data_IF_177411347610
#
_entry.id   IF_177411347610
#
_cell.length_a   1.000
_cell.length_b   1.000
_cell.length_c   1.000
_cell.angle_alpha   90.00
_cell.angle_beta   90.00
_cell.angle_gamma   90.00
#
_symmetry.space_group_name_H-M   'P 1'
#
loop_
_entity.id
_entity.type
_entity.pdbx_description
1 polymer ?
#
# COMPACT_ATOMS: atom_id res chain seq x y z
N UNK A 1 23.94 13.18 2.68
CA UNK A 1 23.23 13.37 1.98
C UNK A 1 22.54 14.92 2.74
N UNK A 2 21.99 15.52 1.82
CA UNK A 2 21.35 16.93 1.95
C UNK A 2 19.25 16.76 2.20
N UNK A 3 18.78 17.40 3.28
CA UNK A 3 17.29 17.05 3.25
C UNK A 3 17.03 18.43 3.44
N UNK A 4 15.36 18.72 3.04
CA UNK A 4 15.11 20.12 3.64
C UNK A 4 13.40 20.05 3.58
N UNK A 5 12.93 20.66 4.68
CA UNK A 5 11.56 20.28 4.71
C UNK A 5 11.18 21.59 4.93
N UNK A 6 9.36 22.08 3.72
CA UNK A 6 8.99 23.18 3.98
C UNK A 6 10.44 24.16 3.84
N UNK A 7 11.13 23.92 3.32
CA UNK A 7 12.56 25.27 2.83
C UNK A 7 13.50 25.03 4.26
N UNK A 8 13.41 24.18 5.34
CA UNK A 8 14.02 24.42 6.47
C UNK A 8 14.95 23.14 6.56
N UNK A 9 16.44 23.66 6.68
CA UNK A 9 17.14 22.41 6.44
C UNK A 9 17.09 21.46 7.92
N UNK A 10 17.49 20.55 7.95
CA UNK A 10 17.02 19.25 8.77
C UNK A 10 17.78 19.27 10.11
N UNK A 11 19.33 19.39 9.76
CA UNK A 11 20.07 19.83 10.47
C UNK A 11 20.36 21.34 11.17
N UNK A 12 20.20 22.52 10.72
CA UNK A 12 20.88 23.71 10.98
C UNK A 12 19.03 23.99 11.37
N UNK A 13 17.92 24.11 11.07
CA UNK A 13 16.44 24.12 11.91
C UNK A 13 16.15 23.50 11.80
N UNK A 14 16.29 22.46 12.84
CA UNK A 14 15.55 20.92 13.05
C UNK A 14 14.19 21.72 13.96
N UNK A 15 14.02 22.42 14.83
CA UNK A 15 12.91 23.21 15.40
C UNK A 15 12.14 23.31 14.18
N UNK A 16 12.33 24.42 13.36
CA UNK A 16 11.35 24.28 12.38
C UNK A 16 10.77 23.46 11.45
N UNK A 17 11.82 22.52 11.37
CA UNK A 17 11.32 20.87 10.49
C UNK A 17 10.29 20.59 11.50
N UNK A 18 10.87 19.94 12.55
CA UNK A 18 9.64 19.27 13.48
C UNK A 18 8.48 20.32 13.64
N UNK A 19 8.61 21.22 13.91
CA UNK A 19 6.61 22.15 13.77
C UNK A 19 6.23 21.48 12.40
N UNK A 20 6.55 21.20 11.15
CA UNK A 20 6.19 20.79 10.05
C UNK A 20 6.17 19.45 9.94
N UNK A 21 7.06 18.49 10.66
CA UNK A 21 6.27 17.40 10.61
C UNK A 21 5.49 16.67 11.69
N UNK A 22 4.27 15.42 10.97
CA UNK A 22 3.76 14.57 12.14
C UNK A 22 4.35 13.18 12.50
N UNK A 23 4.76 12.71 13.36
CA UNK A 23 5.60 11.31 12.86
C UNK A 23 4.63 10.11 13.78
N UNK A 24 4.40 9.53 12.70
CA UNK A 24 3.63 7.69 13.53
C UNK A 24 4.95 7.06 12.88
N UNK A 25 5.61 6.44 14.37
CA UNK A 25 6.50 5.26 14.14
C UNK A 25 5.35 3.98 14.14
N UNK A 26 6.46 2.90 13.81
CA UNK A 26 5.54 1.34 13.80
C UNK A 26 4.98 1.15 15.58
N UNK A 27 5.65 1.09 15.80
CA UNK A 27 5.51 1.54 17.69
C UNK A 27 5.24 2.41 18.06
N UNK A 28 4.10 2.82 17.95
CA UNK A 28 3.94 4.44 18.77
C UNK A 28 3.90 4.32 20.21
N UNK A 29 5.15 5.00 21.18
CA UNK A 29 4.90 5.36 22.32
C UNK A 29 3.94 6.30 22.99
N UNK A 30 2.75 5.44 23.85
CA UNK A 30 2.20 5.71 24.55
C UNK A 30 2.01 5.74 26.11
N UNK A 31 0.92 6.55 26.61
CA UNK A 31 1.03 5.70 28.08
C UNK A 31 0.17 5.76 28.72
N UNK A 32 -0.05 4.24 28.49
CA UNK A 32 -0.64 2.99 29.15
C UNK A 32 -1.76 3.51 29.99
N UNK A 33 -1.62 4.00 30.99
CA UNK A 33 -2.48 4.44 32.25
C UNK A 33 -2.92 5.81 31.94
N UNK A 34 -2.95 6.46 30.82
CA UNK A 34 -3.62 7.95 30.52
C UNK A 34 -4.99 7.20 29.77
N UNK A 35 -5.78 8.63 29.96
CA UNK A 35 -6.67 8.13 28.79
C UNK A 35 -6.70 8.70 27.80
N UNK A 36 -7.16 8.98 26.52
CA UNK A 36 -6.93 9.39 25.12
C UNK A 36 -7.07 10.88 25.01
N UNK A 37 -8.57 11.27 25.93
CA UNK A 37 -8.41 13.22 26.20
C UNK A 37 -6.93 13.64 27.08
N UNK A 38 -6.51 12.52 28.03
CA UNK A 38 -5.17 13.25 28.54
C UNK A 38 -4.10 13.42 28.17
N UNK A 39 -4.04 12.09 27.15
CA UNK A 39 -2.69 12.30 26.40
C UNK A 39 -2.65 12.97 25.55
N UNK A 40 -3.54 13.06 24.67
CA UNK A 40 -4.00 14.06 23.63
C UNK A 40 -3.56 15.83 24.35
N UNK A 41 -3.86 16.19 25.21
CA UNK A 41 -4.10 17.48 26.24
C UNK A 41 -2.62 17.48 26.63
N UNK A 42 -1.65 16.49 26.91
CA UNK A 42 0.19 16.25 27.43
C UNK A 42 0.38 16.29 26.38
N UNK A 43 0.25 15.89 24.66
CA UNK A 43 0.64 16.03 23.34
C UNK A 43 0.33 17.72 23.17
N UNK A 44 -0.60 18.26 22.97
CA UNK A 44 -1.29 19.72 23.10
C UNK A 44 0.02 20.59 24.11
N UNK A 45 0.09 20.50 25.18
CA UNK A 45 1.07 21.26 25.99
C UNK A 45 2.22 21.48 25.54
N UNK A 46 2.66 20.01 24.95
CA UNK A 46 4.41 19.69 24.62
C UNK A 46 4.49 20.93 23.58
N UNK A 47 3.78 20.66 22.31
CA UNK A 47 3.37 21.60 21.36
C UNK A 47 2.92 22.99 21.58
N UNK A 48 2.93 23.33 22.41
CA UNK A 48 3.11 24.80 22.78
C UNK A 48 1.27 25.19 22.98
N UNK A 49 0.50 24.24 22.60
CA UNK A 49 -0.71 24.86 22.50
C UNK A 49 -1.48 24.84 24.07
N UNK A 50 -2.51 25.86 24.20
CA UNK A 50 -2.92 26.14 25.72
C UNK A 50 -4.46 26.56 25.41
N UNK A 51 -5.22 26.00 26.47
CA UNK A 51 -6.70 26.80 26.64
C UNK A 51 -7.55 26.41 25.30
N UNK A 52 -7.82 27.41 24.75
CA UNK A 52 -9.19 27.16 23.71
C UNK A 52 -8.15 26.83 22.12
N UNK A 53 -6.85 26.63 21.86
CA UNK A 53 -6.50 26.33 21.16
C UNK A 53 -5.65 25.00 21.15
N UNK A 54 -5.89 24.42 22.01
CA UNK A 54 -5.38 22.99 22.50
C UNK A 54 -6.82 22.24 22.31
N UNK A 55 -7.94 23.29 23.21
CA UNK A 55 -9.04 22.22 22.96
C UNK A 55 -9.38 22.33 20.88
N UNK A 56 -9.50 22.73 20.58
CA UNK A 56 -9.97 23.41 19.09
C UNK A 56 -9.01 22.56 18.23
N UNK A 57 -7.55 22.08 18.56
CA UNK A 57 -6.75 20.83 18.21
C UNK A 57 -7.42 19.29 18.23
N UNK A 58 -7.47 19.78 19.85
CA UNK A 58 -7.83 18.12 19.99
C UNK A 58 -9.04 17.70 19.54
N UNK A 59 -10.38 18.69 19.39
CA UNK A 59 -11.46 18.30 18.74
C UNK A 59 -11.54 18.33 17.32
N UNK A 60 -10.86 18.69 17.03
CA UNK A 60 -10.58 18.41 15.14
C UNK A 60 -9.27 17.26 15.15
N UNK A 61 -8.81 16.79 15.58
CA UNK A 61 -8.10 15.45 15.43
C UNK A 61 -8.76 14.04 15.80
N UNK A 62 -9.60 14.58 17.17
CA UNK A 62 -10.51 13.64 17.66
C UNK A 62 -12.03 13.10 16.20
N UNK A 63 -11.95 14.00 15.75
CA UNK A 63 -12.59 14.31 14.77
C UNK A 63 -12.18 13.60 13.53
N UNK A 64 -11.46 13.74 13.22
CA UNK A 64 -10.46 12.76 12.06
C UNK A 64 -10.03 11.69 12.17
N UNK A 65 -9.79 11.60 13.58
CA UNK A 65 -9.46 9.79 13.44
C UNK A 65 -10.48 9.01 14.08
N UNK A 66 -12.18 9.32 14.48
CA UNK A 66 -13.21 8.73 14.91
C UNK A 66 -12.48 8.70 16.29
N UNK A 67 -12.64 8.96 17.23
CA UNK A 67 -11.99 8.64 18.41
C UNK A 67 -13.12 9.21 19.87
N UNK A 68 -14.01 9.50 19.31
CA UNK A 68 -15.35 10.17 20.03
C UNK A 68 -15.40 9.06 21.45
N UNK A 69 -16.06 8.19 20.87
CA UNK A 69 -16.33 6.72 21.56
C UNK A 69 -15.19 6.61 22.44
N UNK A 70 -14.35 6.64 22.59
CA UNK A 70 -13.24 5.91 23.38
C UNK A 70 -12.31 7.27 24.20
N UNK A 71 -12.88 8.18 23.77
CA UNK A 71 -11.82 9.42 24.31
C UNK A 71 -11.46 9.33 26.07
N UNK A 72 -12.20 8.64 26.72
CA UNK A 72 -12.11 8.48 28.09
C UNK A 72 -11.35 7.37 28.63
N UNK A 73 -11.32 6.63 27.75
CA UNK A 73 -10.84 4.94 27.73
C UNK A 73 -9.61 5.01 28.23
N UNK A 74 -8.62 4.31 29.15
CA UNK A 74 -7.70 4.16 29.54
C UNK A 74 -6.71 3.50 28.09
N UNK A 75 -5.47 3.99 27.37
CA UNK A 75 -4.75 3.37 26.11
C UNK A 75 -4.58 2.04 26.13
N UNK A 76 -4.04 1.40 27.21
CA UNK A 76 -3.86 0.23 27.36
C UNK A 76 -5.00 -0.87 27.60
N UNK A 77 -6.54 -0.27 27.28
CA UNK A 77 -7.59 -1.11 27.08
C UNK A 77 -8.25 -1.21 25.64
N UNK A 78 -7.44 -0.26 25.02
CA UNK A 78 -8.04 0.11 23.36
C UNK A 78 -7.69 -1.01 22.28
N UNK A 79 -8.16 -1.57 21.38
CA UNK A 79 -8.04 -2.41 20.75
C UNK A 79 -6.63 -1.98 19.80
N UNK A 80 -5.74 -2.56 18.95
CA UNK A 80 -4.88 -2.13 18.20
C UNK A 80 -5.81 -0.76 17.21
N UNK A 81 -6.27 -0.88 16.70
CA UNK A 81 -7.19 -0.10 15.94
C UNK A 81 -7.38 1.23 16.31
N UNK A 82 -7.72 0.97 17.54
CA UNK A 82 -8.15 2.33 18.38
C UNK A 82 -6.57 2.75 18.84
N UNK A 83 -5.56 2.27 19.47
CA UNK A 83 -4.22 2.83 19.78
C UNK A 83 -3.41 3.49 18.16
N UNK A 84 -3.57 2.90 17.47
CA UNK A 84 -2.94 2.94 15.88
C UNK A 84 -3.59 4.75 15.49
N UNK A 85 -5.19 4.80 15.04
CA UNK A 85 -5.91 6.11 15.71
C UNK A 85 -5.23 6.94 16.74
N UNK A 86 -5.31 6.76 17.61
CA UNK A 86 -4.78 7.72 18.72
C UNK A 86 -3.40 8.40 18.59
N UNK A 87 -2.42 7.03 17.97
CA UNK A 87 -1.18 7.66 17.69
C UNK A 87 -1.42 8.63 16.42
N UNK A 88 -2.11 8.58 15.68
CA UNK A 88 -2.44 9.12 14.26
C UNK A 88 -2.84 10.56 14.69
N UNK A 89 -4.06 10.68 15.69
CA UNK A 89 -4.17 12.08 16.07
C UNK A 89 -3.14 12.43 17.06
N UNK A 90 -2.18 12.28 17.85
CA UNK A 90 -1.07 12.78 18.00
C UNK A 90 0.10 13.25 17.08
N UNK A 91 0.33 12.25 16.04
CA UNK A 91 1.01 13.07 14.83
C UNK A 91 0.49 14.11 14.27
N UNK A 92 -1.09 14.36 13.97
CA UNK A 92 -2.04 15.17 13.30
C UNK A 92 -2.04 16.47 14.36
N UNK A 93 -1.72 16.53 15.51
CA UNK A 93 -2.31 17.75 16.34
C UNK A 93 -1.95 18.91 16.36
N UNK A 94 -0.76 19.49 16.02
CA UNK A 94 0.06 20.21 15.25
C UNK A 94 -0.54 21.08 13.82
N UNK A 95 -0.73 20.10 13.06
CA UNK A 95 -1.52 20.45 12.09
C UNK A 95 -0.25 20.65 11.11
N UNK A 96 0.78 19.45 10.75
CA UNK A 96 1.62 19.71 10.17
C UNK A 96 1.41 19.26 8.74
N UNK A 97 2.44 19.80 7.51
CA UNK A 97 2.28 19.84 6.17
C UNK A 97 2.99 18.55 5.93
N UNK A 98 3.65 17.48 6.55
CA UNK A 98 4.42 16.81 5.95
C UNK A 98 4.11 15.16 6.97
N UNK A 99 3.87 14.39 6.88
CA UNK A 99 3.33 12.92 7.89
C UNK A 99 4.15 12.13 7.09
N UNK A 100 5.10 11.42 8.17
CA UNK A 100 6.32 10.75 8.26
C UNK A 100 5.09 9.55 9.17
N UNK A 101 4.90 8.18 8.47
CA UNK A 101 4.14 7.05 8.88
C UNK A 101 4.87 5.96 8.51
N UNK A 102 5.55 4.90 9.73
CA UNK A 102 5.93 3.79 9.18
C UNK A 102 5.34 2.90 9.83
N UNK A 103 4.79 1.97 9.10
CA UNK A 103 3.77 0.77 9.11
C UNK A 103 2.84 0.98 9.63
N UNK A 104 2.01 1.82 9.14
CA UNK A 104 0.68 2.91 9.34
C UNK A 104 -0.11 1.33 9.82
N UNK A 105 -0.13 0.37 8.82
CA UNK A 105 -1.40 -0.62 9.18
C UNK A 105 -1.50 -1.93 9.81
N UNK A 106 0.02 -2.15 9.98
CA UNK A 106 0.71 -3.50 10.20
C UNK A 106 -0.22 -4.02 11.71
N UNK A 107 -0.47 -5.45 11.18
CA UNK A 107 -1.16 -5.82 12.09
C UNK A 107 -2.61 -5.93 12.72
N UNK A 108 -3.24 -4.83 11.72
CA UNK A 108 -4.49 -4.39 12.03
C UNK A 108 -5.56 -4.87 11.39
N UNK A 109 -6.96 -5.80 11.54
CA UNK A 109 -7.32 -6.08 10.93
C UNK A 109 -7.81 -6.09 9.75
N UNK A 110 -8.76 -6.60 8.92
CA UNK A 110 -8.86 -5.46 7.59
C UNK A 110 -9.82 -4.45 7.77
N UNK A 111 -11.32 -3.98 8.92
CA UNK A 111 -11.97 -3.37 8.80
C UNK A 111 -11.09 -2.05 9.17
N UNK A 112 -10.10 -2.42 10.03
CA UNK A 112 -9.21 -1.70 10.52
C UNK A 112 -7.91 -0.78 9.81
N UNK A 113 -7.62 -1.59 8.68
CA UNK A 113 -6.82 -1.47 7.77
C UNK A 113 -7.54 -0.44 6.63
N UNK A 114 -8.75 -0.77 6.29
CA UNK A 114 -9.70 0.00 5.68
C UNK A 114 -9.98 1.49 6.46
N UNK A 115 -10.55 1.71 7.14
CA UNK A 115 -10.25 3.01 7.80
C UNK A 115 -9.31 3.92 8.27
N UNK A 116 -7.91 3.09 8.08
CA UNK A 116 -6.74 3.54 7.82
C UNK A 116 -6.30 4.16 6.64
N UNK A 117 -6.62 3.23 5.76
CA UNK A 117 -6.18 3.70 4.80
C UNK A 117 -7.17 4.85 3.83
N UNK A 118 -8.47 5.00 3.96
CA UNK A 118 -9.25 6.29 4.26
C UNK A 118 -8.72 7.33 4.76
N UNK A 119 -8.82 7.03 5.90
CA UNK A 119 -7.62 8.37 6.72
C UNK A 119 -6.49 9.03 5.97
N UNK A 120 -5.54 8.18 5.43
CA UNK A 120 -4.51 8.13 4.85
C UNK A 120 -4.39 9.08 3.31
N UNK A 121 -5.29 8.45 3.04
CA UNK A 121 -6.00 9.28 1.46
C UNK A 121 -6.68 10.34 1.66
N UNK A 122 -7.60 10.79 2.62
CA UNK A 122 -8.09 12.10 3.04
C UNK A 122 -7.07 13.06 3.47
N UNK A 123 -6.03 12.69 4.24
CA UNK A 123 -4.89 13.62 4.82
C UNK A 123 -4.20 13.97 3.54
N UNK A 124 -3.87 12.63 2.33
CA UNK A 124 -2.86 13.18 1.01
C UNK A 124 -3.45 14.07 0.16
N UNK A 125 -4.85 14.52 0.51
CA UNK A 125 -5.52 15.83 -0.38
C UNK A 125 -4.50 16.90 -0.32
N UNK A 126 -4.36 17.37 0.95
CA UNK A 126 -4.08 18.37 1.55
C UNK A 126 -2.34 18.36 2.50
N UNK A 127 -1.97 17.06 2.53
CA UNK A 127 0.07 16.89 3.25
C UNK A 127 0.59 16.12 2.33
N UNK A 128 1.89 16.02 2.05
CA UNK A 128 2.79 15.60 1.58
C UNK A 128 2.40 14.66 2.64
N UNK A 129 2.43 12.73 2.23
CA UNK A 129 2.92 11.94 3.30
C UNK A 129 3.57 11.74 2.79
N UNK A 130 4.73 10.70 3.37
CA UNK A 130 5.69 9.32 3.17
C UNK A 130 5.16 8.53 4.05
N UNK A 131 5.10 7.08 3.31
CA UNK A 131 4.96 6.24 4.16
C UNK A 131 5.96 5.40 3.50
N UNK A 132 6.14 4.02 5.06
CA UNK A 132 7.16 3.25 4.91
C UNK A 132 6.25 1.84 4.80
N UNK A 133 6.38 0.74 4.18
CA UNK A 133 5.51 -0.61 4.19
C UNK A 133 6.23 -1.76 3.36
N UNK A 134 6.15 -2.88 4.11
CA UNK A 134 6.53 -3.83 3.84
C UNK A 134 5.02 -4.79 3.06
N UNK A 135 3.95 -4.08 2.86
CA UNK A 135 2.56 -4.49 2.36
C UNK A 135 2.41 -3.43 0.95
N UNK A 136 2.52 -4.84 -0.28
CA UNK A 136 2.77 -3.85 -1.67
C UNK A 136 1.13 -3.55 -1.67
N UNK A 137 0.14 -3.99 -1.03
CA UNK A 137 -1.37 -3.76 -1.42
C UNK A 137 -1.58 -2.66 -0.74
N UNK A 138 -0.77 -1.93 0.09
CA UNK A 138 -0.71 -0.71 0.24
C UNK A 138 -0.11 0.78 -0.24
N UNK A 139 0.76 0.33 -1.13
CA UNK A 139 1.26 0.79 -1.67
C UNK A 139 -0.12 1.46 -3.09
N UNK A 140 -0.56 -0.12 -3.70
CA UNK A 140 -1.54 0.32 -4.60
C UNK A 140 -2.63 1.24 -4.20
N UNK A 141 -2.73 0.82 -3.08
CA UNK A 141 -4.21 1.12 -2.41
C UNK A 141 -3.98 2.92 -2.14
N UNK A 142 -2.92 3.35 -1.67
CA UNK A 142 -2.84 4.73 -0.81
C UNK A 142 -1.80 5.41 -1.27
N UNK A 143 -0.96 5.08 -2.63
CA UNK A 143 0.27 5.37 -2.57
C UNK A 143 0.58 6.35 -4.47
N UNK A 144 0.87 7.69 -4.16
CA UNK A 144 0.92 8.28 -5.70
C UNK A 144 2.27 7.30 -6.77
N UNK A 145 2.85 7.33 -5.62
CA UNK A 145 4.72 7.02 -6.10
C UNK A 145 4.89 6.07 -5.25
N UNK A 146 5.96 5.31 -5.55
CA UNK A 146 6.88 4.25 -4.72
C UNK A 146 8.40 4.21 -4.76
N UNK A 147 8.68 4.12 -3.89
CA UNK A 147 10.53 3.89 -4.02
C UNK A 147 11.05 2.57 -3.33
N UNK A 148 11.40 1.72 -4.07
CA UNK A 148 11.99 0.54 -3.89
C UNK A 148 13.61 0.21 -3.43
N UNK A 149 13.60 0.27 -2.32
CA UNK A 149 15.01 -0.19 -1.87
C UNK A 149 15.40 -1.12 -1.47
N UNK A 150 16.67 -1.40 -2.00
CA UNK A 150 17.56 -3.04 -1.43
C UNK A 150 18.83 -2.41 -1.85
N UNK A 151 19.74 -3.22 -0.58
CA UNK A 151 20.92 -3.25 -0.40
C UNK A 151 21.98 -1.43 -0.12
N UNK A 152 20.38 -0.63 0.87
CA UNK A 152 20.82 0.76 0.31
C UNK A 152 20.99 1.04 -0.60
N UNK A 153 20.30 0.96 -1.77
CA UNK A 153 20.33 1.67 -3.02
C UNK A 153 18.84 1.73 -3.38
N UNK A 154 18.45 2.46 -4.10
CA UNK A 154 16.86 2.82 -4.90
C UNK A 154 16.87 2.03 -6.19
N UNK A 155 16.40 0.47 -6.09
CA UNK A 155 16.08 -0.11 -7.42
C UNK A 155 14.96 0.16 -7.95
N UNK A 156 13.97 1.12 -7.56
CA UNK A 156 12.61 1.22 -8.68
C UNK A 156 12.48 2.57 -7.90
N UNK A 157 11.93 3.18 -8.72
CA UNK A 157 11.12 4.26 -8.61
C UNK A 157 9.99 5.24 -9.25
N UNK A 158 8.63 4.88 -9.50
CA UNK A 158 7.75 5.47 -10.26
C UNK A 158 5.97 5.40 -9.64
N UNK A 159 5.38 5.86 -10.25
CA UNK A 159 3.67 5.57 -9.78
C UNK A 159 3.71 3.89 -9.38
N UNK A 160 2.87 3.44 -8.52
CA UNK A 160 2.49 2.06 -9.22
C UNK A 160 1.87 1.00 -10.18
N UNK A 161 1.09 1.66 -10.96
CA UNK A 161 1.12 1.61 -12.19
C UNK A 161 1.81 1.13 -13.12
N UNK A 162 2.98 2.20 -13.18
CA UNK A 162 4.01 1.82 -13.95
C UNK A 162 5.00 1.00 -13.28
N UNK A 163 5.38 0.72 -12.38
CA UNK A 163 6.07 -0.52 -11.44
C UNK A 163 5.54 -2.02 -12.08
N UNK A 164 4.27 -1.52 -11.74
CA UNK A 164 3.63 -3.01 -12.20
C UNK A 164 3.30 -3.20 -13.47
N UNK A 165 3.85 -2.65 -14.37
CA UNK A 165 4.37 -2.18 -15.90
C UNK A 165 5.58 -3.36 -16.38
N UNK A 166 6.80 -3.51 -15.21
CA UNK A 166 7.91 -3.88 -14.90
C UNK A 166 7.62 -5.34 -14.73
N UNK A 167 6.56 -5.88 -14.36
CA UNK A 167 6.30 -7.42 -13.69
C UNK A 167 6.84 -8.25 -15.21
N UNK A 168 6.92 -9.16 -15.12
CA UNK A 168 6.78 -10.58 -16.52
C UNK A 168 5.74 -11.10 -16.29
N UNK A 169 5.17 -10.72 -15.49
CA UNK A 169 3.53 -11.26 -16.25
C UNK A 169 2.29 -9.88 -16.95
N UNK A 170 3.26 -8.50 -16.95
CA UNK A 170 2.36 -7.89 -17.14
C UNK A 170 1.61 -8.02 -18.31
N UNK A 171 0.11 -7.80 -19.04
CA UNK A 171 -0.43 -8.23 -20.23
C UNK A 171 -0.35 -10.00 -20.52
N UNK A 172 0.20 -10.45 -19.29
CA UNK A 172 -0.26 -12.09 -19.52
C UNK A 172 -1.33 -12.18 -19.66
N UNK A 173 -2.42 -13.57 -20.18
CA UNK A 173 -3.48 -13.72 -19.75
C UNK A 173 -3.34 -15.16 -19.21
N UNK A 174 -4.13 -15.39 -17.94
CA UNK A 174 -4.67 -16.29 -17.54
C UNK A 174 -5.86 -17.30 -18.21
N UNK A 175 -5.65 -18.45 -18.73
CA UNK A 175 -6.94 -19.32 -19.09
C UNK A 175 -7.19 -20.54 -18.29
N UNK A 176 -8.49 -20.56 -17.95
CA UNK A 176 -8.65 -22.15 -17.06
C UNK A 176 -9.53 -22.96 -18.07
N UNK A 177 -8.49 -23.83 -18.20
CA UNK A 177 -9.00 -24.82 -19.09
C UNK A 177 -9.79 -26.22 -18.63
N UNK A 178 -11.06 -27.29 -19.40
CA UNK A 178 -10.82 -28.68 -18.47
C UNK A 178 -10.19 -29.52 -19.07
N UNK A 179 -10.08 -30.51 -17.64
CA UNK A 179 -8.87 -31.65 -17.98
C UNK A 179 -8.39 -31.92 -19.13
N UNK A 180 -9.79 -32.30 -20.08
CA UNK A 180 -9.67 -33.01 -21.11
C UNK A 180 -8.76 -32.78 -22.48
N UNK A 181 -9.03 -31.33 -22.08
CA UNK A 181 -8.02 -30.58 -23.28
C UNK A 181 -6.80 -29.72 -23.14
N UNK A 182 -6.50 -30.24 -21.52
CA UNK A 182 -4.92 -29.72 -21.08
C UNK A 182 -4.01 -29.82 -21.88
N UNK A 183 -3.39 -30.95 -22.75
CA UNK A 183 -2.23 -31.61 -23.51
C UNK A 183 -2.46 -30.78 -24.67
N UNK A 184 -3.42 -30.81 -25.73
CA UNK A 184 -3.61 -29.94 -26.85
C UNK A 184 -3.38 -28.82 -26.21
N UNK A 185 -4.53 -28.05 -25.50
CA UNK A 185 -4.29 -26.45 -25.34
C UNK A 185 -2.85 -26.18 -25.25
N UNK A 186 -2.37 -26.98 -24.20
CA UNK A 186 -0.70 -26.89 -24.08
C UNK A 186 0.22 -26.34 -25.70
N UNK A 187 0.09 -26.85 -26.04
CA UNK A 187 1.58 -27.20 -27.08
C UNK A 187 0.62 -26.14 -28.29
N UNK A 188 -0.88 -26.30 -28.21
CA UNK A 188 -1.25 -24.87 -29.54
C UNK A 188 -0.74 -23.64 -28.90
N UNK A 189 -0.86 -23.25 -27.11
CA UNK A 189 -0.77 -21.80 -26.72
C UNK A 189 0.92 -21.69 -27.25
N UNK A 190 1.61 -22.95 -26.77
CA UNK A 190 2.58 -22.63 -27.26
C UNK A 190 3.47 -22.52 -28.31
N UNK A 191 3.12 -22.86 -29.42
CA UNK A 191 3.28 -22.51 -30.86
C UNK A 191 2.29 -21.41 -31.60
N UNK A 192 1.82 -20.20 -30.72
CA UNK A 192 1.42 -19.09 -31.18
C UNK A 192 2.73 -18.32 -30.87
N UNK A 193 2.63 -17.69 -32.19
CA UNK A 193 4.14 -16.52 -32.69
C UNK A 193 4.43 -15.69 -31.74
N UNK A 194 2.66 -14.63 -30.94
CA UNK A 194 2.76 -13.73 -29.88
C UNK A 194 3.41 -14.35 -28.55
N UNK A 195 3.06 -15.67 -28.30
CA UNK A 195 3.63 -16.01 -26.97
C UNK A 195 5.17 -16.77 -26.89
N UNK A 196 5.31 -15.97 -25.23
CA UNK A 196 6.82 -16.15 -25.17
C UNK A 196 6.83 -17.19 -24.17
N UNK A 197 6.15 -17.53 -23.28
CA UNK A 197 6.13 -18.60 -22.88
C UNK A 197 4.44 -19.02 -22.27
N UNK A 198 4.17 -20.47 -21.79
CA UNK A 198 3.18 -20.54 -21.12
C UNK A 198 3.58 -21.37 -19.67
N UNK A 199 3.01 -20.93 -18.64
CA UNK A 199 3.34 -22.07 -17.16
C UNK A 199 1.65 -22.33 -17.48
N UNK A 200 2.06 -23.57 -16.22
CA UNK A 200 0.80 -24.23 -16.23
C UNK A 200 1.10 -24.62 -14.52
N UNK A 201 -0.70 -24.28 -13.50
CA UNK A 201 -0.60 -24.68 -12.91
C UNK A 201 -2.00 -25.40 -12.45
N UNK A 202 -2.12 -26.57 -11.55
CA UNK A 202 -3.04 -27.42 -11.34
C UNK A 202 -3.89 -26.93 -10.09
N UNK A 203 -5.39 -26.32 -10.45
CA UNK A 203 -6.48 -25.85 -9.69
C UNK A 203 -7.42 -26.22 -9.56
N UNK A 204 -7.37 -27.16 -8.39
CA UNK A 204 -8.90 -28.06 -7.92
C UNK A 204 -8.72 -29.17 -9.29
N UNK A 205 -10.00 -28.68 -9.75
CA UNK A 205 -10.48 -29.97 -11.08
C UNK A 205 -10.09 -29.68 -12.55
N UNK A 206 -9.44 -28.30 -12.43
CA UNK A 206 -8.87 -27.79 -13.79
C UNK A 206 -7.29 -27.16 -13.78
N UNK A 207 -6.76 -26.91 -15.06
CA UNK A 207 -5.45 -26.82 -15.08
C UNK A 207 -5.71 -24.94 -15.76
N UNK A 208 -5.25 -24.22 -14.88
CA UNK A 208 -4.96 -23.09 -15.24
C UNK A 208 -3.41 -22.70 -16.19
N UNK A 209 -3.32 -21.77 -16.79
CA UNK A 209 -2.75 -21.48 -17.84
C UNK A 209 -2.19 -19.68 -17.58
N UNK A 210 -1.18 -19.65 -17.86
CA UNK A 210 -0.35 -18.53 -17.39
C UNK A 210 0.47 -18.05 -18.82
N UNK A 211 -0.72 -17.70 -19.97
CA UNK A 211 0.39 -17.20 -21.28
C UNK A 211 1.22 -15.72 -21.31
N UNK A 212 2.31 -15.76 -21.03
CA UNK A 212 3.50 -14.75 -21.44
C UNK A 212 3.31 -14.26 -22.60
N UNK A 213 2.86 -13.01 -23.30
CA UNK A 213 3.22 -12.20 -24.37
C UNK A 213 4.63 -11.72 -24.70
N UNK A 214 4.70 -11.72 -25.63
CA UNK A 214 6.26 -11.55 -26.13
C UNK A 214 6.23 -9.92 -26.36
N UNK A 215 5.32 -9.23 -26.46
CA UNK A 215 5.42 -7.98 -26.16
C UNK A 215 4.33 -7.52 -25.41
N UNK A 216 4.83 -7.08 -24.30
CA UNK A 216 3.68 -6.31 -23.10
C UNK A 216 2.66 -5.57 -23.47
N UNK A 217 3.12 -4.68 -24.58
CA UNK A 217 1.62 -3.68 -25.07
C UNK A 217 1.20 -4.04 -26.05
N UNK A 218 1.31 -5.45 -26.34
CA UNK A 218 0.19 -5.43 -27.43
C UNK A 218 -0.87 -6.79 -26.66
N UNK A 219 -1.28 -6.39 -26.55
CA UNK A 219 -3.29 -6.90 -25.91
C UNK A 219 -3.05 -8.96 -26.39
N UNK A 220 -2.91 -9.90 -26.04
CA UNK A 220 -3.03 -11.48 -26.62
C UNK A 220 -4.36 -12.04 -26.20
N UNK A 221 -5.32 -11.41 -25.48
CA UNK A 221 -6.39 -12.05 -25.08
C UNK A 221 -7.78 -12.35 -26.10
N UNK A 222 -7.68 -11.62 -27.28
CA UNK A 222 -8.37 -11.83 -28.16
C UNK A 222 -7.85 -13.12 -29.28
N UNK A 223 -6.89 -13.45 -29.48
CA UNK A 223 -5.93 -14.63 -30.00
C UNK A 223 -6.17 -15.86 -29.38
N UNK A 224 -5.96 -15.49 -27.96
CA UNK A 224 -6.12 -16.87 -27.14
C UNK A 224 -7.68 -16.99 -27.13
N UNK A 225 -8.31 -16.29 -26.83
CA UNK A 225 -9.92 -16.71 -27.20
C UNK A 225 -10.39 -17.41 -28.60
N UNK A 226 -9.63 -16.86 -29.28
CA UNK A 226 -9.94 -17.16 -31.01
C UNK A 226 -9.54 -18.39 -31.20
N UNK A 227 -8.39 -19.14 -30.70
CA UNK A 227 -7.51 -19.96 -30.26
C UNK A 227 -8.64 -20.97 -29.59
N UNK A 228 -9.08 -20.85 -28.47
CA UNK A 228 -9.77 -21.50 -27.45
C UNK A 228 -11.17 -21.99 -28.63
N UNK A 229 -11.93 -21.45 -29.02
CA UNK A 229 -12.87 -21.45 -29.60
C UNK A 229 -12.96 -22.28 -31.24
N UNK A 230 -11.55 -21.99 -31.83
CA UNK A 230 -11.39 -22.93 -33.15
C UNK A 230 -11.06 -23.79 -32.76
N UNK A 231 -10.33 -24.37 -31.07
CA UNK A 231 -9.53 -25.74 -31.12
C UNK A 231 -11.03 -26.26 -30.45
N UNK A 232 -12.40 -25.58 -29.94
CA UNK A 232 -13.36 -25.99 -28.97
C UNK A 232 -12.98 -26.92 -27.99
N UNK A 233 -11.96 -26.02 -26.80
CA UNK A 233 -11.89 -26.01 -25.91
C UNK A 233 -12.86 -25.13 -24.71
N UNK A 234 -13.05 -26.27 -23.71
CA UNK A 234 -14.06 -25.82 -22.64
C UNK A 234 -13.06 -25.12 -21.56
N UNK A 235 -13.40 -23.53 -21.81
CA UNK A 235 -13.32 -22.92 -20.67
C UNK A 235 -14.13 -22.34 -19.85
N UNK A 236 -13.52 -21.82 -18.46
CA UNK A 236 -14.38 -21.43 -17.56
C UNK A 236 -14.08 -19.71 -17.39
N UNK A 237 -13.02 -19.48 -17.29
CA UNK A 237 -12.43 -18.09 -17.32
C UNK A 237 -11.16 -17.96 -17.85
N UNK A 238 -11.11 -16.58 -18.54
CA UNK A 238 -9.87 -15.99 -18.95
C UNK A 238 -10.09 -14.47 -18.53
N UNK A 239 -8.98 -13.87 -17.99
CA UNK A 239 -8.39 -12.54 -17.69
C UNK A 239 -7.14 -12.44 -18.22
N UNK A 240 -6.59 -11.10 -18.01
CA UNK A 240 -5.32 -10.42 -17.94
C UNK A 240 -4.92 -10.18 -16.98
N UNK A 241 -3.42 -9.93 -16.84
CA UNK A 241 -3.24 -9.84 -15.62
C UNK A 241 -2.17 -8.06 -15.90
N UNK A 242 -2.46 -7.60 -14.74
CA UNK A 242 -2.49 -6.26 -15.00
C UNK A 242 -0.46 -6.17 -13.84
N UNK A 243 -0.15 -7.22 -13.95
CA UNK A 243 1.28 -7.18 -13.13
C UNK A 243 0.85 -7.04 -11.73
N UNK A 244 1.66 -7.26 -11.04
CA UNK A 244 1.66 -7.37 -9.51
C UNK A 244 3.13 -6.73 -8.74
N UNK A 245 2.69 -5.74 -7.61
CA UNK A 245 3.93 -4.93 -7.08
C UNK A 245 5.13 -6.28 -6.48
N UNK A 246 4.35 -7.69 -5.81
CA UNK A 246 4.78 -8.73 -5.19
C UNK A 246 5.88 -9.25 -6.48
N UNK A 247 5.17 -9.54 -8.13
CA UNK A 247 6.29 -10.02 -8.36
C UNK A 247 7.63 -9.38 -9.21
N UNK A 248 7.18 -7.75 -8.83
CA UNK A 248 8.31 -6.66 -9.29
C UNK A 248 9.56 -6.89 -8.15
N UNK A 249 8.81 -6.60 -7.16
CA UNK A 249 9.45 -6.05 -5.76
C UNK A 249 10.21 -7.87 -5.95
N UNK A 250 10.17 -8.90 -6.02
CA UNK A 250 11.09 -10.30 -5.78
C UNK A 250 11.89 -10.04 -6.89
N UNK A 251 11.28 -9.25 -7.65
CA UNK A 251 12.08 -9.73 -9.25
C UNK A 251 13.40 -8.73 -8.87
N UNK A 252 13.87 -7.20 -8.50
CA UNK A 252 14.40 -6.13 -7.78
C UNK A 252 15.04 -6.98 -6.68
N UNK A 253 15.13 -7.47 -5.87
CA UNK A 253 15.46 -8.13 -4.33
C UNK A 253 16.15 -9.25 -4.63
N UNK A 254 15.82 -10.10 -5.59
CA UNK A 254 16.68 -11.42 -5.65
C UNK A 254 17.69 -11.87 -6.35
N UNK A 255 17.53 -11.09 -6.86
CA UNK A 255 18.79 -10.73 -8.30
C UNK A 255 20.00 -9.99 -7.21
N UNK A 256 20.27 -9.86 -6.05
CA UNK A 256 21.26 -9.32 -5.45
C UNK A 256 21.94 -10.53 -4.51
#
# INVERSE_FOLDING_TARGET
GKVSVCGFDIIKDSLNVRKNIGYLPESAPSYPDMNVMAFLGFIASIRGFNGVDAKKSIDRVVQICELENVLYKKIETLSKGFKQRTSFAQALLHDPKVLVLDEPTDGLDPNQKYIVRKLIRDLGKEKTIILSTHILEEVDAVCDRAIIISNGSIVANGTPAALRQTSQFFGAVTLLVNPSDFQKAKKSLEELPSVKSVETKDVENQHSFTIVPKDKNIPITGIITDTAKNNDWGFTQIFTDQGRLEDVFRQLTTKS
#
